data_IF_197683011345
#
_entry.id   IF_197683011345
#
_cell.length_a   1.000
_cell.length_b   1.000
_cell.length_c   1.000
_cell.angle_alpha   90.00
_cell.angle_beta   90.00
_cell.angle_gamma   90.00
#
_symmetry.space_group_name_H-M   'P 1'
#
loop_
_entity.id
_entity.type
_entity.pdbx_description
1 polymer ?
#
# COMPACT_ATOMS: atom_id res chain seq x y z
N UNK A 1 18.32 -0.73 6.41
CA UNK A 1 18.43 -1.31 4.97
C UNK A 1 17.63 -3.00 5.74
N UNK A 2 16.89 -3.68 4.77
CA UNK A 2 16.29 -5.27 5.03
C UNK A 2 16.89 -6.05 4.66
N UNK A 3 17.55 -7.40 5.30
CA UNK A 3 17.96 -8.60 4.24
C UNK A 3 16.27 -9.17 3.99
N UNK A 4 16.38 -9.20 2.91
CA UNK A 4 15.23 -10.49 2.26
C UNK A 4 15.57 -11.60 1.68
N UNK A 5 15.16 -13.20 1.74
CA UNK A 5 15.35 -14.32 0.87
C UNK A 5 14.14 -14.15 -0.45
N UNK A 6 15.16 -14.20 -1.54
CA UNK A 6 14.55 -13.74 -2.58
C UNK A 6 14.49 -15.09 -3.29
N UNK A 7 13.30 -15.46 -3.89
CA UNK A 7 13.57 -16.43 -4.95
C UNK A 7 13.99 -16.45 -6.53
N UNK A 8 14.73 -17.16 -7.05
CA UNK A 8 14.93 -16.33 -8.51
C UNK A 8 15.06 -17.82 -9.05
N UNK A 9 14.14 -17.85 -10.34
CA UNK A 9 13.69 -18.73 -11.42
C UNK A 9 14.78 -19.11 -12.37
N UNK A 10 15.26 -19.99 -12.82
CA UNK A 10 15.92 -20.12 -13.94
C UNK A 10 16.04 -21.82 -14.71
N UNK A 11 16.62 -21.88 -15.77
CA UNK A 11 16.65 -22.84 -16.57
C UNK A 11 15.51 -23.39 -16.53
N UNK A 12 15.07 -25.28 -16.65
CA UNK A 12 14.13 -25.53 -16.94
C UNK A 12 13.23 -25.78 -15.40
N UNK A 13 13.34 -24.71 -14.81
CA UNK A 13 12.39 -24.65 -13.67
C UNK A 13 13.66 -24.63 -12.00
N UNK A 14 14.25 -24.82 -12.14
CA UNK A 14 15.35 -24.44 -11.04
C UNK A 14 15.02 -23.60 -10.41
N UNK A 15 15.08 -23.43 -8.98
CA UNK A 15 14.41 -22.43 -8.29
C UNK A 15 15.95 -22.22 -7.07
N UNK A 16 16.65 -20.92 -7.08
CA UNK A 16 17.22 -20.88 -5.47
C UNK A 16 17.20 -19.15 -4.96
N UNK A 17 17.10 -19.51 -3.61
CA UNK A 17 17.07 -18.82 -2.77
C UNK A 17 18.26 -17.72 -2.26
N UNK A 18 18.45 -16.36 -2.73
CA UNK A 18 19.71 -15.31 -2.43
C UNK A 18 18.71 -14.39 -1.12
N UNK A 19 20.15 -14.10 -0.35
CA UNK A 19 20.24 -12.50 -0.05
C UNK A 19 20.17 -11.86 -0.59
N UNK A 20 18.69 -10.53 -0.07
CA UNK A 20 18.90 -9.63 -0.66
C UNK A 20 18.79 -8.60 0.21
N UNK A 21 19.81 -7.46 0.07
CA UNK A 21 19.45 -6.21 0.72
C UNK A 21 18.35 -5.30 0.17
N UNK A 22 17.64 -4.97 0.86
CA UNK A 22 16.09 -4.23 0.24
C UNK A 22 16.64 -2.79 0.68
N UNK A 23 16.52 -1.65 0.07
CA UNK A 23 16.51 -0.55 0.22
C UNK A 23 15.03 0.19 -0.12
N UNK A 24 14.59 0.83 0.81
CA UNK A 24 13.46 1.33 0.75
C UNK A 24 13.71 2.84 0.86
N UNK A 25 12.95 3.91 0.22
CA UNK A 25 12.82 5.31 0.69
C UNK A 25 10.98 5.29 0.44
N UNK A 26 10.89 5.71 1.47
CA UNK A 26 9.56 6.06 2.02
C UNK A 26 9.26 7.75 1.54
N UNK A 27 8.05 7.94 1.25
CA UNK A 27 7.69 9.49 0.73
C UNK A 27 7.38 9.99 2.38
N UNK A 28 8.07 10.13 3.09
CA UNK A 28 7.62 9.88 4.53
C UNK A 28 7.39 11.51 4.94
N UNK A 29 7.61 12.43 6.07
CA UNK A 29 7.15 13.75 6.30
C UNK A 29 7.78 14.81 5.14
N UNK A 30 6.97 14.91 4.07
CA UNK A 30 6.88 15.82 3.01
C UNK A 30 7.39 17.15 3.10
N UNK A 31 6.32 17.50 4.62
CA UNK A 31 6.14 19.06 4.66
C UNK A 31 7.92 19.07 4.90
N UNK A 32 8.63 19.01 5.58
CA UNK A 32 10.43 18.87 5.72
C UNK A 32 11.24 19.23 4.62
N UNK A 33 10.38 19.26 3.50
CA UNK A 33 11.20 19.72 2.40
C UNK A 33 11.04 21.08 2.21
N UNK A 34 12.16 21.95 1.97
CA UNK A 34 11.79 23.39 1.36
C UNK A 34 11.82 23.53 0.61
N UNK A 35 11.76 22.88 -0.24
CA UNK A 35 10.94 23.66 -1.89
C UNK A 35 9.59 22.88 -2.57
N UNK A 36 8.99 22.40 -1.09
CA UNK A 36 7.63 21.60 -1.62
C UNK A 36 6.76 22.70 -0.78
N UNK A 37 5.53 23.32 -1.04
CA UNK A 37 4.70 24.11 -0.32
C UNK A 37 3.71 22.84 -0.17
N UNK A 38 3.34 22.23 0.81
CA UNK A 38 2.24 21.05 1.56
C UNK A 38 1.40 21.86 2.38
N UNK A 39 0.31 21.52 2.37
CA UNK A 39 -0.76 21.46 3.59
C UNK A 39 -1.33 20.23 3.49
N UNK A 40 -2.10 20.41 5.04
CA UNK A 40 -2.91 19.33 5.21
C UNK A 40 -4.67 19.64 5.06
N UNK A 41 -5.54 18.81 4.88
CA UNK A 41 -6.43 18.73 4.51
C UNK A 41 -7.19 17.51 5.44
N UNK A 42 -8.45 17.85 6.28
CA UNK A 42 -9.13 17.32 7.36
C UNK A 42 -9.85 16.45 6.25
N UNK A 43 -10.32 15.39 6.19
CA UNK A 43 -11.50 14.46 5.55
C UNK A 43 -11.55 13.26 6.58
N UNK A 44 -12.89 13.08 6.01
CA UNK A 44 -13.33 11.63 6.41
C UNK A 44 -12.47 10.58 6.58
N UNK A 45 -12.97 9.18 7.67
CA UNK A 45 -11.96 8.51 7.87
C UNK A 45 -11.90 7.49 6.28
N UNK A 46 -13.30 7.60 6.17
CA UNK A 46 -13.50 6.61 4.95
C UNK A 46 -12.53 6.31 3.75
N UNK A 47 -12.06 7.83 3.68
CA UNK A 47 -11.25 8.55 2.70
C UNK A 47 -9.91 7.74 2.80
N UNK A 48 -9.22 8.05 3.72
CA UNK A 48 -7.67 7.60 4.59
C UNK A 48 -7.78 6.29 5.10
N UNK A 49 -8.65 5.62 5.60
CA UNK A 49 -8.67 4.25 5.88
C UNK A 49 -7.46 3.06 5.25
N UNK A 50 -6.53 2.66 6.16
CA UNK A 50 -5.59 1.75 5.51
C UNK A 50 -5.80 0.49 5.76
N UNK A 51 -6.16 -0.27 4.72
CA UNK A 51 -6.17 -2.16 4.55
C UNK A 51 -5.14 -2.51 4.48
N UNK A 52 -4.20 -2.67 5.63
CA UNK A 52 -3.05 -3.49 5.31
C UNK A 52 -2.69 -4.66 6.28
N UNK A 53 -3.78 -5.15 6.55
CA UNK A 53 -3.82 -6.52 6.85
C UNK A 53 -5.25 -7.16 6.50
N UNK A 54 -5.21 -8.20 6.04
CA UNK A 54 -6.59 -8.74 5.69
C UNK A 54 -7.44 -9.17 6.51
N UNK A 55 -7.03 -9.35 8.04
CA UNK A 55 -7.98 -9.37 9.07
C UNK A 55 -8.94 -8.25 9.14
N UNK A 56 -8.27 -6.93 8.12
CA UNK A 56 -9.53 -5.71 8.16
C UNK A 56 -10.16 -5.68 7.15
N UNK A 57 -10.60 -6.17 6.46
CA UNK A 57 -11.59 -6.68 5.18
C UNK A 57 -13.06 -6.65 5.80
N UNK A 58 -12.96 -7.88 6.51
CA UNK A 58 -14.48 -8.46 7.31
C UNK A 58 -14.94 -6.76 7.58
N UNK A 59 -14.83 -6.13 8.42
CA UNK A 59 -14.87 -4.80 9.23
C UNK A 59 -15.23 -3.53 7.90
N UNK A 60 -14.32 -3.33 7.33
CA UNK A 60 -14.28 -2.88 6.29
C UNK A 60 -15.23 -2.87 5.44
N UNK A 61 -15.65 -4.33 4.93
CA UNK A 61 -17.06 -4.59 4.19
C UNK A 61 -18.17 -4.46 5.56
N UNK A 62 -18.66 -4.59 6.38
CA UNK A 62 -19.79 -4.59 7.14
C UNK A 62 -19.91 -2.63 7.60
N UNK A 63 -18.93 -2.24 7.81
CA UNK A 63 -19.49 -0.81 8.08
C UNK A 63 -19.86 -0.13 6.88
N UNK A 64 -19.95 -0.57 5.60
CA UNK A 64 -20.45 -0.04 4.58
C UNK A 64 -19.56 1.04 3.92
N UNK A 65 -18.00 1.02 4.72
CA UNK A 65 -16.85 1.56 3.63
C UNK A 65 -16.81 1.07 2.02
N UNK A 66 -16.78 0.11 2.19
CA UNK A 66 -16.68 -0.91 0.37
C UNK A 66 -17.93 -0.76 -0.32
N UNK A 67 -19.17 -0.40 -0.08
CA UNK A 67 -19.78 0.46 -0.50
C UNK A 67 -19.75 1.55 -1.29
N UNK A 68 -19.62 2.42 -0.01
CA UNK A 68 -19.03 3.83 -0.21
C UNK A 68 -18.17 3.90 -1.33
N UNK A 69 -17.14 3.02 -1.15
CA UNK A 69 -16.03 3.61 -2.47
C UNK A 69 -16.46 2.80 -3.70
N UNK A 70 -17.32 1.49 -3.69
CA UNK A 70 -18.16 1.54 -5.00
C UNK A 70 -18.72 2.48 -5.94
N UNK A 71 -19.59 3.04 -4.97
CA UNK A 71 -20.28 4.35 -5.73
C UNK A 71 -19.65 5.16 -6.40
N UNK A 72 -18.27 5.56 -5.94
CA UNK A 72 -17.23 6.50 -6.55
C UNK A 72 -16.86 6.11 -7.68
N UNK A 73 -16.72 4.74 -7.84
CA UNK A 73 -15.84 4.52 -9.09
C UNK A 73 -17.02 4.17 -10.25
N UNK A 74 -16.50 4.75 -11.62
CA UNK A 74 -17.48 4.18 -12.54
C UNK A 74 -16.79 2.73 -13.55
N UNK A 75 -17.57 1.61 -12.99
CA UNK A 75 -17.84 0.58 -13.41
C UNK A 75 -18.10 0.36 -14.86
N UNK A 76 -17.74 1.32 -16.15
CA UNK A 76 -18.27 1.52 -16.95
C UNK A 76 -18.83 -0.27 -17.35
N UNK A 77 -20.27 -0.43 -18.33
CA UNK A 77 -20.96 -1.18 -18.56
C UNK A 77 -21.30 -1.68 -19.86
#
# INVERSE_FOLDING_TARGET
>A
VTLKDVKKRWGHGQEDVFPVAQFEKLWGDMTALPDVECRFLVTDIRRGQQLKQQAQLDGWLRDGSGSWVDSLCRWDS
#
